data_IF_794593591043
#
_entry.id   IF_794593591043
#
_cell.length_a   1.000
_cell.length_b   1.000
_cell.length_c   1.000
_cell.angle_alpha   90.00
_cell.angle_beta   90.00
_cell.angle_gamma   90.00
#
_symmetry.space_group_name_H-M   'P 1'
#
loop_
_entity.id
_entity.type
_entity.pdbx_description
1 polymer ?
#
# COMPACT_ATOMS: atom_id res chain seq x y z
N UNK A 1 -12.33 -16.32 14.14
CA UNK A 1 -12.43 -17.38 15.14
C UNK A 1 -12.74 -16.42 16.75
N UNK A 2 -12.70 -17.55 17.92
CA UNK A 2 -12.43 -16.79 18.77
C UNK A 2 -11.64 -17.60 19.71
N UNK A 3 -10.68 -16.77 20.70
CA UNK A 3 -9.69 -16.73 21.56
C UNK A 3 -10.22 -15.85 22.78
N UNK A 4 -9.30 -16.61 23.63
CA UNK A 4 -9.52 -15.90 25.44
C UNK A 4 -10.77 -15.10 25.36
N UNK A 5 -12.08 -15.87 25.39
CA UNK A 5 -13.29 -16.16 25.72
C UNK A 5 -14.26 -15.04 24.22
N UNK A 6 -13.31 -14.27 23.34
CA UNK A 6 -14.27 -12.91 22.47
C UNK A 6 -13.79 -13.72 21.12
N UNK A 7 -14.75 -13.28 20.16
CA UNK A 7 -14.28 -12.89 18.99
C UNK A 7 -12.88 -12.41 18.87
N UNK A 8 -11.81 -12.49 17.72
CA UNK A 8 -10.46 -12.14 17.10
C UNK A 8 -11.10 -10.21 17.15
N UNK A 9 -11.84 -10.03 16.14
CA UNK A 9 -12.52 -8.27 15.96
C UNK A 9 -12.96 -7.89 17.37
N UNK A 10 -13.16 -8.45 18.35
CA UNK A 10 -13.74 -7.96 19.89
C UNK A 10 -12.32 -7.40 20.50
N UNK A 11 -10.92 -7.70 19.89
CA UNK A 11 -9.90 -7.13 20.57
C UNK A 11 -9.21 -6.23 20.20
N UNK A 12 -8.92 -4.82 20.88
CA UNK A 12 -8.53 -3.82 20.77
C UNK A 12 -7.72 -3.68 19.66
N UNK A 13 -6.53 -3.96 19.52
CA UNK A 13 -5.69 -4.15 18.80
C UNK A 13 -6.05 -4.77 17.21
N UNK A 14 -7.41 -5.63 16.81
CA UNK A 14 -8.17 -5.81 15.36
C UNK A 14 -9.06 -4.28 15.49
N UNK A 15 -9.52 -3.76 16.29
CA UNK A 15 -10.73 -2.63 15.90
C UNK A 15 -9.48 -1.29 15.35
N UNK A 16 -8.27 -1.51 16.10
CA UNK A 16 -7.56 -0.23 15.70
C UNK A 16 -6.52 -0.86 14.34
N UNK A 17 -6.46 -1.97 13.69
CA UNK A 17 -5.55 -2.28 12.60
C UNK A 17 -6.35 -2.19 11.40
N UNK A 18 -8.23 -2.75 11.56
CA UNK A 18 -9.04 -2.21 10.75
C UNK A 18 -9.31 -0.83 10.46
N UNK A 19 -9.16 0.07 11.57
CA UNK A 19 -9.41 1.40 11.30
C UNK A 19 -8.45 1.94 10.25
N UNK A 20 -7.45 1.84 10.54
CA UNK A 20 -5.61 1.84 10.13
C UNK A 20 -5.99 1.43 8.83
N UNK A 21 -6.15 0.04 8.59
CA UNK A 21 -6.36 -0.62 7.13
C UNK A 21 -7.49 0.61 6.46
N UNK A 22 -8.66 0.61 7.01
CA UNK A 22 -9.70 1.50 5.85
C UNK A 22 -9.09 3.15 5.40
N UNK A 23 -8.41 3.61 6.58
CA UNK A 23 -8.15 5.44 6.27
C UNK A 23 -6.72 4.99 5.39
N UNK A 24 -6.04 3.81 5.54
CA UNK A 24 -4.98 3.72 4.84
C UNK A 24 -5.38 3.42 2.92
N UNK A 25 -6.36 2.47 2.67
CA UNK A 25 -6.78 2.10 1.59
C UNK A 25 -7.31 3.51 0.76
N UNK A 26 -8.06 4.08 1.80
CA UNK A 26 -9.18 5.76 1.24
C UNK A 26 -7.98 6.68 0.80
N UNK A 27 -6.87 6.65 1.65
CA UNK A 27 -6.11 7.30 1.53
C UNK A 27 -4.95 7.05 0.23
N UNK A 28 -4.90 5.76 0.05
CA UNK A 28 -4.29 5.24 -0.77
C UNK A 28 -4.44 5.61 -2.47
N UNK A 29 -6.45 5.23 -2.31
CA UNK A 29 -7.20 5.33 -3.37
C UNK A 29 -7.50 7.04 -4.15
N UNK A 30 -7.49 7.59 -2.93
CA UNK A 30 -7.21 9.24 -3.19
C UNK A 30 -6.17 9.86 -4.12
N UNK A 31 -4.78 9.13 -3.06
CA UNK A 31 -3.78 9.16 -4.46
C UNK A 31 -3.89 8.63 -6.14
N UNK A 32 -3.88 7.17 -5.84
CA UNK A 32 -4.17 6.60 -7.34
C UNK A 32 -5.51 7.70 -7.93
N UNK A 33 -6.63 7.84 -7.86
CA UNK A 33 -7.22 9.39 -8.27
C UNK A 33 -6.87 10.17 -8.73
N UNK A 34 -5.87 10.67 -7.97
CA UNK A 34 -5.12 12.25 -8.45
C UNK A 34 -4.22 11.58 -9.33
N UNK A 35 -3.30 10.39 -9.13
CA UNK A 35 -2.88 10.33 -10.54
C UNK A 35 -3.40 10.17 -12.01
N UNK A 36 -4.68 9.01 -11.99
CA UNK A 36 -5.24 9.20 -12.87
C UNK A 36 -6.05 10.26 -13.92
N UNK A 37 -6.22 11.31 -12.56
CA UNK A 37 -7.19 12.52 -12.90
C UNK A 37 -5.74 13.41 -14.03
N UNK A 38 -4.64 13.27 -12.66
CA UNK A 38 -3.58 14.18 -13.48
C UNK A 38 -2.90 13.86 -14.83
N UNK A 39 -2.85 12.63 -15.09
CA UNK A 39 -2.55 11.90 -16.40
C UNK A 39 -3.90 12.30 -17.52
N UNK A 40 -5.28 12.22 -17.23
CA UNK A 40 -5.84 12.64 -17.94
C UNK A 40 -5.97 13.94 -18.80
N UNK A 41 -5.95 15.19 -17.33
CA UNK A 41 -5.97 16.67 -17.34
C UNK A 41 -4.61 16.76 -18.77
N UNK A 42 -3.48 16.44 -18.16
CA UNK A 42 -2.13 17.09 -18.41
C UNK A 42 -1.62 15.97 -18.90
N UNK A 43 -1.37 14.89 -19.45
CA UNK A 43 -0.72 13.61 -19.73
C UNK A 43 0.59 12.72 -18.51
N UNK A 44 0.72 11.87 -18.92
CA UNK A 44 1.94 11.07 -18.47
C UNK A 44 2.87 11.44 -17.85
N UNK A 45 3.73 12.72 -18.97
CA UNK A 45 4.91 13.25 -18.10
C UNK A 45 4.57 14.28 -17.53
N UNK A 46 3.61 14.86 -17.09
CA UNK A 46 3.41 15.95 -16.26
C UNK A 46 3.01 15.04 -14.83
N UNK A 47 2.49 14.16 -14.99
CA UNK A 47 1.84 13.45 -13.71
C UNK A 47 2.93 12.54 -12.99
N UNK A 48 4.21 12.37 -13.36
CA UNK A 48 5.43 11.89 -13.34
C UNK A 48 5.36 11.30 -11.91
N UNK A 49 5.48 12.70 -11.17
CA UNK A 49 5.24 12.57 -9.91
C UNK A 49 4.56 11.67 -8.85
N UNK A 50 3.26 12.12 -9.74
CA UNK A 50 2.09 11.02 -8.72
C UNK A 50 1.91 9.85 -9.24
N UNK A 51 2.46 9.71 -10.42
CA UNK A 51 2.60 8.73 -10.56
C UNK A 51 3.34 7.56 -9.72
N UNK A 52 4.63 8.11 -9.81
CA UNK A 52 6.00 7.53 -8.73
C UNK A 52 5.43 7.10 -7.18
N UNK A 53 4.64 8.17 -6.75
CA UNK A 53 4.00 8.32 -5.75
C UNK A 53 3.28 7.09 -5.70
N UNK A 54 1.97 6.56 -6.37
CA UNK A 54 1.39 5.55 -5.68
C UNK A 54 1.66 4.68 -6.44
N UNK A 55 2.82 4.22 -7.00
CA UNK A 55 3.54 3.12 -7.43
C UNK A 55 3.97 2.52 -6.32
N UNK A 56 4.99 3.60 -5.48
CA UNK A 56 5.29 3.34 -3.63
C UNK A 56 4.06 2.86 -3.06
N UNK A 57 3.21 3.87 -2.83
CA UNK A 57 1.70 3.58 -1.82
C UNK A 57 1.24 2.22 -1.61
N UNK A 58 1.06 2.13 -2.66
CA UNK A 58 -0.39 1.32 -3.13
C UNK A 58 0.40 -0.08 -2.84
N UNK A 59 1.44 -0.78 -3.58
CA UNK A 59 1.97 -1.90 -2.47
C UNK A 59 2.09 -1.96 -1.29
N UNK A 60 2.93 -0.72 -0.68
CA UNK A 60 3.27 -0.85 0.70
C UNK A 60 2.08 -0.80 1.59
N UNK A 61 1.12 -0.28 0.99
CA UNK A 61 -0.09 -0.27 2.12
C UNK A 61 -0.71 -1.50 1.99
N UNK A 62 -0.98 -2.25 0.38
CA UNK A 62 -1.43 -3.46 0.51
C UNK A 62 -0.76 -4.72 1.26
N UNK A 63 0.51 -4.71 1.24
CA UNK A 63 1.66 -5.83 2.27
C UNK A 63 1.45 -5.98 3.25
N UNK A 64 1.01 -4.34 4.25
CA UNK A 64 0.91 -4.29 5.32
C UNK A 64 -0.39 -4.85 5.89
N UNK A 65 -1.52 -5.07 4.64
CA UNK A 65 -3.04 -5.26 5.30
C UNK A 65 -2.93 -6.17 5.51
N UNK A 66 -2.56 -7.12 4.00
CA UNK A 66 -2.35 -8.82 4.00
C UNK A 66 -1.29 -9.60 5.11
N UNK A 67 -0.52 -9.03 5.58
CA UNK A 67 0.28 -9.40 6.73
C UNK A 67 -0.18 -9.42 7.89
N UNK A 68 -1.56 -8.06 8.20
CA UNK A 68 -2.00 -8.41 9.71
C UNK A 68 -3.38 -9.10 9.03
N UNK A 69 -3.65 -9.22 8.14
CA UNK A 69 -4.93 -10.38 7.67
C UNK A 69 -4.21 -12.13 8.24
N UNK A 70 -2.89 -12.12 7.67
CA UNK A 70 -1.95 -13.23 7.81
C UNK A 70 -1.88 -13.57 9.37
N UNK A 71 -1.74 -12.27 9.97
CA UNK A 71 -1.45 -12.46 11.45
C UNK A 71 -3.00 -12.70 12.28
N UNK A 72 -3.96 -12.51 11.57
CA UNK A 72 -5.65 -12.58 11.83
C UNK A 72 -5.85 -14.42 11.98
N UNK A 73 -5.11 -15.14 11.01
CA UNK A 73 -5.30 -16.15 10.60
C UNK A 73 -4.24 -17.19 11.58
N UNK A 74 -3.52 -16.93 12.04
CA UNK A 74 -2.16 -17.65 12.48
C UNK A 74 -1.69 -18.45 11.59
N UNK A 75 -1.53 -19.46 11.79
CA UNK A 75 -0.43 -20.61 11.05
C UNK A 75 -1.06 -20.92 9.61
N UNK A 76 -2.26 -20.98 9.34
CA UNK A 76 -3.60 -20.37 8.25
C UNK A 76 -3.10 -19.43 6.94
N UNK A 77 -2.70 -18.42 8.52
CA UNK A 77 -1.95 -17.22 7.31
C UNK A 77 -1.37 -17.60 6.18
N UNK A 78 -0.40 -18.33 6.66
CA UNK A 78 0.91 -19.19 5.59
C UNK A 78 0.60 -19.96 5.03
N UNK A 79 0.03 -20.86 5.38
CA UNK A 79 -0.68 -22.71 4.71
C UNK A 79 -1.47 -21.83 3.40
N UNK A 80 -1.69 -23.10 2.85
CA UNK A 80 -2.73 -23.20 1.59
C UNK A 80 -4.01 -22.92 2.00
N UNK A 81 -4.58 -22.94 3.19
CA UNK A 81 -5.62 -22.94 3.11
C UNK A 81 -6.16 -21.57 2.71
N UNK A 82 -5.62 -21.05 2.62
CA UNK A 82 -6.00 -19.43 2.82
C UNK A 82 -5.17 -18.63 1.21
N UNK A 83 -5.75 -17.81 0.74
CA UNK A 83 -4.89 -17.22 -0.61
C UNK A 83 -4.20 -16.19 -0.04
N UNK A 84 -3.75 -16.07 1.89
CA UNK A 84 -2.89 -15.35 2.30
C UNK A 84 -1.48 -15.03 1.63
N UNK A 85 -0.81 -16.17 1.80
CA UNK A 85 0.23 -16.38 1.37
C UNK A 85 0.51 -16.31 0.00
N UNK A 86 -0.01 -16.77 -0.40
CA UNK A 86 0.16 -16.29 -2.00
C UNK A 86 -0.20 -14.37 -2.48
N UNK A 87 -1.05 -13.99 -1.53
CA UNK A 87 -1.38 -12.60 -1.70
C UNK A 87 -0.62 -11.69 -1.89
N UNK A 88 0.16 -11.92 -0.79
CA UNK A 88 1.32 -11.61 -0.12
C UNK A 88 2.96 -11.20 -0.60
N UNK A 89 2.92 -12.87 -1.45
CA UNK A 89 4.25 -13.00 -2.21
C UNK A 89 3.86 -12.20 -3.11
N UNK A 90 2.80 -12.28 -4.10
CA UNK A 90 2.27 -11.19 -4.96
C UNK A 90 2.37 -10.15 -4.99
N UNK A 91 1.96 -9.40 -4.07
CA UNK A 91 2.28 -8.03 -3.52
C UNK A 91 3.61 -7.59 -3.46
N UNK A 92 4.48 -8.20 -2.86
CA UNK A 92 5.89 -8.18 -2.08
C UNK A 92 6.61 -8.23 -4.16
N UNK A 93 5.94 -8.64 -4.77
CA UNK A 93 6.91 -8.55 -6.40
C UNK A 93 6.56 -7.02 -6.90
N UNK A 94 5.43 -6.50 -6.61
CA UNK A 94 5.05 -5.63 -7.16
C UNK A 94 5.94 -4.19 -6.23
N UNK A 95 6.94 -4.05 -5.27
CA UNK A 95 7.32 -3.54 -4.84
C UNK A 95 9.15 -3.43 -5.87
N UNK A 96 9.31 -4.68 -6.39
CA UNK A 96 10.57 -4.80 -7.48
C UNK A 96 10.01 -4.81 -9.13
N UNK A 97 8.86 -5.15 -9.37
CA UNK A 97 8.11 -4.70 -11.16
C UNK A 97 8.18 -3.32 -11.34
N UNK A 98 8.43 -3.04 -12.65
CA UNK A 98 8.04 -2.10 -13.07
C UNK A 98 8.93 -0.21 -12.13
N UNK A 99 9.95 -1.00 -11.83
CA UNK A 99 10.87 -0.42 -10.65
C UNK A 99 10.54 -0.29 -9.13
N UNK A 100 11.71 -0.56 -8.56
CA UNK A 100 11.56 -0.80 -7.34
C UNK A 100 11.36 0.75 -6.31
N UNK A 101 10.77 0.26 -5.43
CA UNK A 101 10.51 1.23 -4.51
C UNK A 101 11.56 2.67 -4.39
N UNK A 102 12.96 2.26 -4.20
CA UNK A 102 13.71 3.38 -4.14
C UNK A 102 14.22 3.77 -5.34
N UNK A 103 14.17 3.44 -6.33
CA UNK A 103 14.39 4.10 -7.74
C UNK A 103 13.09 5.26 -7.93
N UNK A 104 11.93 4.86 -7.52
CA UNK A 104 10.50 5.59 -7.40
C UNK A 104 10.87 6.84 -6.34
N UNK A 105 11.18 6.44 -5.35
CA UNK A 105 11.74 7.63 -3.58
C UNK A 105 12.76 8.62 -4.35
N UNK A 106 13.87 8.20 -4.65
CA UNK A 106 15.14 9.02 -5.75
C UNK A 106 14.27 9.76 -6.72
N UNK A 107 12.90 9.41 -7.59
CA UNK A 107 12.85 10.29 -8.58
C UNK A 107 11.32 11.33 -8.27
N UNK A 108 10.96 10.80 -6.96
CA UNK A 108 10.26 11.58 -6.09
C UNK A 108 10.81 13.02 -5.51
N UNK A 109 12.11 12.61 -4.97
CA UNK A 109 12.99 13.84 -3.85
C UNK A 109 13.65 14.22 -4.97
N UNK A 110 13.44 13.83 -6.38
CA UNK A 110 14.65 14.42 -6.84
C UNK A 110 13.35 15.62 -7.61
N UNK A 111 12.33 15.62 -7.76
CA UNK A 111 11.30 16.41 -8.12
C UNK A 111 10.79 17.08 -7.64
N UNK A 112 10.79 16.65 -6.13
CA UNK A 112 10.32 17.46 -5.44
C UNK A 112 11.16 18.80 -4.66
N UNK A 113 12.61 18.57 -4.57
CA UNK A 113 13.75 19.19 -4.87
C UNK A 113 13.91 20.45 -5.50
N UNK A 114 13.59 20.33 -7.06
CA UNK A 114 13.44 21.11 -7.93
C UNK A 114 12.42 22.10 -8.00
N UNK A 115 11.32 21.74 -7.01
CA UNK A 115 10.17 22.77 -7.06
C UNK A 115 10.72 23.76 -6.16
N UNK A 116 11.92 23.72 -5.44
CA UNK A 116 11.80 24.64 -4.34
C UNK A 116 13.45 24.57 -4.41
N UNK A 117 14.34 24.59 -5.68
CA UNK A 117 15.47 24.62 -5.97
C UNK A 117 15.72 26.52 -6.20
N UNK A 118 16.82 26.88 -5.58
CA UNK A 118 16.69 29.06 -5.94
C UNK A 118 16.63 28.68 -7.62
N UNK A 119 16.70 29.63 -7.93
CA UNK A 119 16.27 30.05 -9.28
C UNK A 119 18.07 30.37 -9.67
#
# INVERSE_FOLDING_TARGET
RVAFGKKISEHSIWEQRVAEARIEIDCTRLLCLKAADMMDKAGNKAAKAEIAMIKVKAPRMALQIIDDAVQAFGAAGVSQDTPLAASWAGIRTLRLADGPDEVHNRAIARLEFAKHAPA
#
